data_IF_998902259304
#
_entry.id   IF_998902259304
#
_cell.length_a   1.000
_cell.length_b   1.000
_cell.length_c   1.000
_cell.angle_alpha   90.00
_cell.angle_beta   90.00
_cell.angle_gamma   90.00
#
_symmetry.space_group_name_H-M   'P 1'
#
loop_
_entity.id
_entity.type
_entity.pdbx_description
1 polymer ?
#
# COMPACT_ATOMS: atom_id res chain seq x y z
N UNK A 1 -5.07 -16.60 -8.10
CA UNK A 1 -5.19 -17.98 -6.51
C UNK A 1 -6.14 -17.02 -5.91
N UNK A 2 -6.81 -17.94 -5.32
CA UNK A 2 -7.82 -17.20 -4.28
C UNK A 2 -7.53 -18.26 -2.59
N UNK A 3 -7.51 -17.85 -1.62
CA UNK A 3 -7.71 -17.64 -0.24
C UNK A 3 -8.75 -17.81 0.65
N UNK A 4 -9.05 -18.66 1.34
CA UNK A 4 -10.37 -18.90 2.05
C UNK A 4 -10.41 -19.13 3.11
N UNK A 5 -11.18 -18.64 4.52
CA UNK A 5 -11.37 -18.77 5.63
C UNK A 5 -12.71 -18.13 6.15
N UNK A 6 -13.34 -19.15 6.62
CA UNK A 6 -14.80 -18.86 6.82
C UNK A 6 -15.54 -18.12 6.02
N UNK A 7 -16.62 -16.63 6.33
CA UNK A 7 -16.71 -16.24 5.53
C UNK A 7 -15.90 -15.51 4.86
N UNK A 8 -14.24 -15.46 4.76
CA UNK A 8 -13.98 -14.67 3.82
C UNK A 8 -13.24 -15.48 2.63
N UNK A 9 -13.05 -14.65 1.29
CA UNK A 9 -12.30 -14.98 0.07
C UNK A 9 -11.66 -13.85 -0.81
N UNK A 10 -10.21 -14.33 -0.87
CA UNK A 10 -9.67 -12.93 -1.35
C UNK A 10 -8.88 -14.08 -3.00
N UNK A 11 -8.35 -12.76 -3.72
CA UNK A 11 -8.50 -12.96 -4.70
C UNK A 11 -6.35 -12.20 -5.07
N UNK A 12 -5.51 -13.14 -5.30
CA UNK A 12 -4.65 -12.56 -5.22
C UNK A 12 -4.42 -12.49 -7.11
N UNK A 13 -3.34 -11.82 -7.45
CA UNK A 13 -3.50 -12.07 -9.30
C UNK A 13 -1.53 -11.54 -8.96
N UNK A 14 -1.17 -12.87 -9.16
CA UNK A 14 0.36 -12.62 -9.65
C UNK A 14 0.48 -12.51 -10.79
N UNK A 15 -0.36 -12.55 -11.85
CA UNK A 15 -0.11 -11.93 -13.07
C UNK A 15 -0.30 -10.69 -13.09
N UNK A 16 -0.52 -9.50 -12.36
CA UNK A 16 -1.53 -8.41 -12.35
C UNK A 16 -0.49 -7.77 -10.91
N UNK A 17 1.01 -7.92 -10.97
CA UNK A 17 1.46 -6.92 -10.03
C UNK A 17 1.32 -7.70 -8.10
N UNK A 18 0.82 -9.16 -8.21
CA UNK A 18 1.15 -9.69 -7.20
C UNK A 18 -0.73 -8.88 -6.04
N UNK A 19 -1.76 -7.98 -7.19
CA UNK A 19 -2.54 -7.04 -6.24
C UNK A 19 -3.68 -8.44 -5.53
N UNK A 20 -3.77 -7.52 -4.99
CA UNK A 20 -5.08 -8.26 -4.08
C UNK A 20 -6.55 -7.49 -4.90
N UNK A 21 -6.94 -8.26 -5.91
CA UNK A 21 -8.15 -7.90 -6.76
C UNK A 21 -9.57 -8.00 -6.29
N UNK A 22 -9.76 -8.79 -5.21
CA UNK A 22 -10.98 -8.66 -4.56
C UNK A 22 -10.69 -9.30 -3.17
N UNK A 23 -11.63 -8.68 -2.11
CA UNK A 23 -11.85 -8.87 -0.57
C UNK A 23 -12.88 -9.59 -0.58
N UNK A 24 -13.83 -10.49 0.02
CA UNK A 24 -15.20 -10.65 -0.40
C UNK A 24 -15.27 -11.51 1.14
N UNK A 25 -16.10 -10.58 2.24
CA UNK A 25 -16.15 -10.51 3.58
C UNK A 25 -18.03 -11.05 3.69
N UNK A 26 -17.98 -12.27 4.35
CA UNK A 26 -20.36 -12.00 4.76
C UNK A 26 -20.49 -11.63 3.70
N UNK A 27 -20.05 -12.11 2.07
CA UNK A 27 -20.90 -11.77 0.97
C UNK A 27 -21.20 -9.95 0.72
N UNK A 28 -19.82 -9.16 1.36
CA UNK A 28 -19.67 -7.72 1.06
C UNK A 28 -18.18 -7.74 0.24
N UNK A 29 -18.63 -7.55 -0.99
CA UNK A 29 -17.12 -7.10 -1.59
C UNK A 29 -16.60 -5.94 -1.06
N UNK A 30 -15.40 -5.69 -0.53
CA UNK A 30 -14.84 -4.96 0.32
C UNK A 30 -14.00 -3.55 -0.97
N UNK A 31 -13.08 -4.59 -1.96
CA UNK A 31 -12.14 -3.58 -2.97
C UNK A 31 -12.73 -3.10 -4.32
N UNK A 32 -12.65 -2.31 -4.97
CA UNK A 32 -13.12 -1.76 -5.56
C UNK A 32 -12.88 -2.90 -6.82
N UNK A 33 -13.25 -3.75 -7.87
CA UNK A 33 -12.99 -4.20 -8.77
C UNK A 33 -12.60 -3.46 -10.28
N UNK A 34 -11.41 -4.39 -10.90
CA UNK A 34 -11.21 -3.40 -12.16
C UNK A 34 -9.50 -3.77 -12.54
N UNK A 35 -9.22 -3.35 -13.52
CA UNK A 35 -7.87 -2.83 -13.59
C UNK A 35 -7.09 -2.59 -12.90
N UNK A 36 -7.32 -1.40 -12.80
CA UNK A 36 -6.71 0.13 -12.12
C UNK A 36 -6.73 -0.54 -10.92
N UNK A 37 -7.46 -0.92 -10.39
CA UNK A 37 -8.30 -0.87 -8.76
C UNK A 37 -7.32 -2.33 -7.71
N UNK A 38 -8.40 -2.51 -6.95
CA UNK A 38 -7.70 -4.01 -6.12
C UNK A 38 -6.74 -2.92 -4.43
N UNK A 39 -6.19 -3.66 -4.46
CA UNK A 39 -4.94 -3.13 -3.43
C UNK A 39 -3.47 -3.70 -4.03
N UNK A 40 -2.56 -2.53 -4.83
CA UNK A 40 -1.64 -2.85 -5.17
C UNK A 40 -0.21 -3.06 -5.00
N UNK A 41 0.91 -3.54 -4.93
CA UNK A 41 2.00 -3.47 -4.24
C UNK A 41 2.65 -2.38 -4.58
N UNK A 42 3.51 -1.13 -4.11
CA UNK A 42 4.05 -0.17 -4.06
C UNK A 42 5.42 -0.36 -3.75
N UNK A 43 6.61 -0.60 -5.07
CA UNK A 43 7.44 -1.22 -4.38
C UNK A 43 8.27 -0.50 -5.95
N UNK A 44 9.62 -0.38 -5.88
CA UNK A 44 10.68 0.05 -4.77
C UNK A 44 10.65 1.75 -4.17
N UNK A 45 9.26 2.00 -4.35
CA UNK A 45 9.15 3.51 -4.08
C UNK A 45 7.39 3.64 -3.93
N UNK A 46 7.17 4.44 -2.68
CA UNK A 46 5.80 4.87 -2.43
C UNK A 46 5.22 5.85 -3.01
N UNK A 47 4.00 6.22 -3.34
CA UNK A 47 3.83 7.34 -3.65
C UNK A 47 4.21 8.02 -5.03
N UNK A 48 4.51 9.31 -4.94
CA UNK A 48 5.33 10.09 -6.07
C UNK A 48 6.48 9.86 -5.75
N UNK A 49 7.59 10.08 -6.47
CA UNK A 49 9.34 10.40 -6.81
C UNK A 49 9.08 11.86 -7.33
N UNK A 50 9.67 12.79 -6.64
CA UNK A 50 9.71 14.20 -7.55
C UNK A 50 10.52 14.41 -8.65
N UNK A 51 9.94 14.73 -9.78
CA UNK A 51 10.79 14.75 -11.12
C UNK A 51 11.34 13.17 -11.56
N UNK A 52 10.87 11.98 -10.73
CA UNK A 52 11.51 10.92 -11.37
C UNK A 52 12.95 10.81 -10.40
N UNK A 53 13.58 11.32 -10.13
CA UNK A 53 15.41 11.51 -9.34
C UNK A 53 15.38 11.41 -7.89
N UNK A 54 16.15 10.26 -7.83
CA UNK A 54 16.64 10.09 -6.57
C UNK A 54 18.51 9.25 -6.67
N UNK A 55 18.92 9.94 -5.58
CA UNK A 55 19.95 9.35 -5.36
C UNK A 55 19.95 7.96 -3.86
N UNK A 56 21.52 7.26 -4.71
CA UNK A 56 22.36 6.53 -3.88
C UNK A 56 23.34 7.26 -3.94
N UNK A 57 23.80 7.37 -2.20
CA UNK A 57 24.90 8.25 -2.18
C UNK A 57 25.10 9.43 -2.82
N UNK A 58 26.06 9.48 -3.91
CA UNK A 58 26.99 10.36 -4.66
C UNK A 58 25.80 10.17 -6.20
N UNK A 59 25.45 8.90 -6.17
CA UNK A 59 25.00 8.60 -7.93
C UNK A 59 23.54 9.17 -8.21
N UNK A 60 23.02 9.66 -8.93
CA UNK A 60 21.70 9.91 -9.23
C UNK A 60 21.23 9.32 -10.17
N UNK A 61 20.14 9.09 -10.59
CA UNK A 61 19.52 7.94 -11.31
C UNK A 61 17.99 8.72 -11.43
N UNK A 62 17.77 8.27 -12.78
CA UNK A 62 16.35 8.98 -13.18
C UNK A 62 15.70 7.07 -13.98
N UNK A 63 14.24 8.35 -13.11
CA UNK A 63 13.01 6.35 -12.94
C UNK A 63 12.36 7.64 -14.31
N UNK A 64 11.24 6.34 -14.62
CA UNK A 64 10.54 6.62 -16.03
C UNK A 64 9.28 7.86 -15.15
N UNK A 65 9.16 9.01 -15.70
CA UNK A 65 8.21 9.63 -15.04
C UNK A 65 6.62 9.85 -16.12
N UNK A 66 5.83 9.05 -15.06
CA UNK A 66 4.60 8.66 -15.22
C UNK A 66 3.28 8.93 -15.03
N UNK A 67 3.50 10.35 -14.00
CA UNK A 67 2.44 10.90 -13.15
C UNK A 67 2.66 12.58 -13.23
N UNK A 68 2.30 13.17 -13.85
CA UNK A 68 2.62 14.44 -14.25
C UNK A 68 4.04 14.79 -14.22
N UNK A 69 4.14 15.71 -13.67
CA UNK A 69 6.37 15.44 -13.75
C UNK A 69 7.06 14.76 -13.09
N UNK A 70 6.36 13.66 -12.77
CA UNK A 70 6.73 12.53 -10.99
C UNK A 70 6.43 11.20 -11.52
N UNK A 71 7.59 10.24 -11.20
CA UNK A 71 7.58 8.84 -11.27
C UNK A 71 6.29 8.50 -9.81
N UNK A 72 5.60 7.53 -10.60
CA UNK A 72 4.71 7.33 -9.27
C UNK A 72 4.44 5.34 -9.05
N UNK A 73 4.57 4.87 -7.72
CA UNK A 73 4.34 3.73 -7.19
C UNK A 73 4.85 2.13 -7.46
N UNK A 74 6.98 2.80 -7.47
CA UNK A 74 7.44 1.98 -8.36
C UNK A 74 7.17 1.20 -9.48
N UNK A 75 8.28 -0.29 -9.59
CA UNK A 75 8.13 -0.91 -10.87
C UNK A 75 7.73 -2.27 -10.73
N UNK A 76 7.13 -2.74 -9.42
CA UNK A 76 6.89 -3.93 -9.61
C UNK A 76 5.11 -4.19 -9.79
N UNK A 77 4.23 -3.34 -9.83
CA UNK A 77 2.61 -2.95 -9.77
C UNK A 77 2.15 -3.36 -11.18
N UNK A 78 3.17 -3.20 -11.95
CA UNK A 78 2.66 -3.61 -13.79
C UNK A 78 3.18 -5.26 -13.92
N UNK A 79 4.02 -6.08 -13.31
CA UNK A 79 5.03 -7.11 -13.38
C UNK A 79 3.96 -8.52 -12.93
N UNK A 80 4.04 -9.41 -13.59
CA UNK A 80 3.82 -10.69 -13.75
C UNK A 80 4.88 -11.20 -12.14
N UNK A 81 4.16 -11.86 -11.21
CA UNK A 81 4.79 -12.33 -9.78
C UNK A 81 4.79 -13.70 -10.04
N UNK A 82 6.59 -14.30 -9.29
CA UNK A 82 6.14 -16.01 -9.67
C UNK A 82 5.70 -16.10 -8.36
N UNK A 83 4.86 -17.26 -7.82
CA UNK A 83 4.70 -17.84 -6.89
C UNK A 83 5.38 -18.67 -6.31
N UNK A 84 5.91 -18.44 -5.18
CA UNK A 84 6.81 -19.33 -4.62
C UNK A 84 6.15 -20.45 -3.85
N UNK A 85 5.41 -20.45 -3.30
CA UNK A 85 3.95 -21.36 -2.24
C UNK A 85 2.78 -20.68 -2.27
N UNK A 86 2.18 -21.79 -2.32
CA UNK A 86 0.59 -20.70 -1.81
C UNK A 86 -0.43 -22.46 -1.45
N UNK A 87 -1.36 -21.94 -0.68
CA UNK A 87 -2.27 -23.03 -0.25
C UNK A 87 -3.31 -22.13 -0.02
N UNK A 88 -4.92 -22.81 1.07
CA UNK A 88 -6.05 -22.43 1.35
C UNK A 88 -6.22 -20.98 1.89
N UNK A 89 -5.17 -20.52 2.43
CA UNK A 89 -4.96 -19.01 3.43
C UNK A 89 -4.02 -18.65 3.38
N UNK A 90 -2.85 -18.65 2.35
CA UNK A 90 -1.89 -18.30 2.34
C UNK A 90 -1.07 -18.59 1.27
N UNK A 91 -0.37 -17.14 1.09
CA UNK A 91 1.00 -17.11 -0.45
C UNK A 91 1.85 -16.54 -0.90
N UNK A 92 2.85 -16.98 -0.95
CA UNK A 92 3.92 -15.86 -0.66
C UNK A 92 4.72 -16.36 -1.99
N UNK A 93 5.20 -14.96 -2.59
CA UNK A 93 4.93 -14.29 -4.04
C UNK A 93 6.41 -13.35 -4.03
N UNK A 94 6.79 -13.50 -5.38
CA UNK A 94 8.63 -12.36 -5.77
C UNK A 94 8.62 -12.12 -6.88
N UNK A 95 8.91 -10.69 -7.08
CA UNK A 95 9.01 -9.97 -7.93
C UNK A 95 10.96 -9.34 -8.24
N UNK A 96 11.68 -9.85 -8.83
CA UNK A 96 13.02 -9.78 -8.96
C UNK A 96 12.98 -8.19 -9.50
N UNK A 97 13.61 -7.09 -9.08
CA UNK A 97 13.89 -5.74 -9.02
C UNK A 97 15.03 -6.03 -10.62
N UNK A 98 14.59 -4.83 -12.03
CA UNK A 98 15.05 -5.29 -13.38
C UNK A 98 14.54 -3.46 -13.62
N UNK A 99 15.46 -3.51 -14.39
CA UNK A 99 15.23 -1.91 -15.40
C UNK A 99 13.47 -1.87 -15.61
N UNK A 100 12.93 -0.68 -15.52
CA UNK A 100 14.19 0.85 -15.01
C UNK A 100 14.77 0.67 -13.54
N UNK A 101 14.07 -0.20 -12.71
CA UNK A 101 15.16 -0.01 -11.39
C UNK A 101 16.92 -0.15 -11.35
N UNK A 102 16.99 0.93 -11.58
CA UNK A 102 18.64 0.43 -11.79
C UNK A 102 19.70 -0.14 -10.98
N UNK A 103 18.97 -1.16 -9.63
CA UNK A 103 19.64 -1.97 -8.88
C UNK A 103 19.23 -3.02 -9.21
N UNK A 104 20.10 -4.11 -9.15
CA UNK A 104 19.48 -5.83 -8.38
C UNK A 104 18.75 -6.35 -7.15
N UNK A 105 17.95 -6.44 -6.61
CA UNK A 105 17.32 -6.62 -6.05
C UNK A 105 16.11 -7.72 -6.34
N UNK A 106 15.25 -7.82 -4.61
CA UNK A 106 13.56 -8.70 -4.81
C UNK A 106 13.06 -7.92 -3.80
N UNK A 107 11.80 -8.16 -4.59
CA UNK A 107 10.61 -7.62 -3.68
C UNK A 107 9.75 -9.37 -3.39
N UNK A 108 9.32 -9.16 -2.07
CA UNK A 108 8.70 -10.18 -2.05
C UNK A 108 7.13 -9.46 -1.14
N UNK A 109 6.05 -10.68 -1.36
CA UNK A 109 5.09 -10.71 -0.86
C UNK A 109 4.33 -11.37 0.08
N UNK A 110 4.19 -11.45 1.18
CA UNK A 110 3.59 -12.59 2.06
C UNK A 110 1.75 -12.20 2.01
N UNK A 111 1.28 -13.00 2.01
CA UNK A 111 -0.36 -12.84 1.95
C UNK A 111 -1.38 -13.83 3.14
N UNK A 112 -1.37 -13.97 4.28
CA UNK A 112 -1.97 -14.40 5.07
C UNK A 112 -3.49 -14.45 5.71
N UNK A 113 -4.40 -14.84 5.29
CA UNK A 113 -5.62 -15.11 5.87
C UNK A 113 -5.66 -16.18 7.14
N UNK A 114 -6.25 -15.63 8.45
CA UNK A 114 -6.46 -15.46 9.24
C UNK A 114 -7.49 -16.95 9.09
N UNK A 115 -7.15 -17.66 10.10
CA UNK A 115 -7.75 -19.53 10.69
C UNK A 115 -9.26 -18.94 10.48
N UNK A 116 -9.98 -18.11 11.26
CA UNK A 116 -10.91 -17.70 11.72
C UNK A 116 -11.78 -16.72 10.47
N UNK A 117 -10.90 -16.50 9.62
CA UNK A 117 -11.48 -15.53 8.67
C UNK A 117 -11.91 -14.38 8.97
N UNK A 118 -11.35 -13.82 10.27
CA UNK A 118 -11.51 -12.99 10.78
C UNK A 118 -10.41 -11.37 10.32
N UNK A 119 -9.72 -11.44 9.25
CA UNK A 119 -8.19 -10.77 9.16
C UNK A 119 -7.12 -11.45 8.01
N UNK A 120 -6.62 -9.95 7.24
CA UNK A 120 -5.90 -10.73 6.47
C UNK A 120 -4.35 -10.05 6.65
N UNK A 121 -2.86 -10.45 6.82
CA UNK A 121 -1.72 -9.84 7.24
C UNK A 121 -1.00 -9.75 5.77
N UNK A 122 -0.74 -8.70 5.56
CA UNK A 122 -0.04 -8.76 4.38
C UNK A 122 1.78 -8.21 4.71
N UNK A 123 2.30 -8.88 4.30
CA UNK A 123 3.81 -8.42 4.72
C UNK A 123 4.80 -8.31 2.94
N UNK A 124 5.41 -7.49 2.84
CA UNK A 124 6.68 -6.90 2.03
C UNK A 124 7.82 -7.23 2.18
N UNK A 125 8.52 -8.06 1.62
CA UNK A 125 10.13 -7.56 2.07
C UNK A 125 10.66 -6.96 0.76
N UNK A 126 12.02 -6.00 0.86
CA UNK A 126 12.62 -5.46 0.01
C UNK A 126 14.20 -5.88 -0.21
N UNK A 127 14.93 -6.55 -0.64
CA UNK A 127 16.24 -7.22 -0.59
C UNK A 127 17.29 -6.34 -1.70
N UNK A 128 18.47 -6.44 -1.83
CA UNK A 128 19.49 -5.72 -2.49
C UNK A 128 19.89 -7.14 -3.14
N UNK A 129 20.41 -7.69 -4.07
CA UNK A 129 21.53 -8.50 -4.67
C UNK A 129 22.55 -7.78 -4.96
N UNK A 130 23.00 -6.54 -4.78
CA UNK A 130 24.33 -5.44 -4.74
C UNK A 130 24.52 -4.61 -3.33
N UNK A 131 25.46 -3.92 -3.28
CA UNK A 131 25.96 -3.73 -1.83
C UNK A 131 24.66 -2.96 -1.04
N UNK A 132 24.05 -2.32 -1.98
CA UNK A 132 22.74 -0.73 -1.16
C UNK A 132 22.02 -0.26 -2.50
N UNK A 133 20.50 -0.20 -1.83
CA UNK A 133 19.81 1.07 -2.35
C UNK A 133 18.87 1.67 -1.81
N UNK A 134 18.65 2.61 -1.63
CA UNK A 134 17.47 3.09 -0.76
C UNK A 134 15.73 2.85 -1.68
N UNK A 135 14.67 1.91 -0.26
CA UNK A 135 13.58 1.41 -0.62
C UNK A 135 12.26 1.98 0.21
N UNK A 136 11.34 2.34 -0.61
CA UNK A 136 10.06 2.21 0.32
C UNK A 136 9.32 1.08 0.02
N UNK A 137 8.04 0.72 0.76
CA UNK A 137 6.75 -0.19 -0.01
C UNK A 137 6.07 -0.05 1.06
N UNK A 138 4.81 -0.58 0.36
CA UNK A 138 4.01 0.22 1.06
C UNK A 138 2.61 -0.51 -0.03
N UNK A 139 1.25 -0.33 0.57
CA UNK A 139 0.35 -1.10 -0.57
C UNK A 139 -0.89 -0.07 -1.06
N UNK A 140 -1.57 -0.06 -1.77
CA UNK A 140 -2.46 1.03 -2.21
C UNK A 140 -3.56 0.38 -2.13
N UNK A 141 -4.52 0.03 -0.99
CA UNK A 141 -6.25 -1.01 -1.52
C UNK A 141 -7.17 0.38 -1.68
N UNK A 142 -7.76 0.05 -2.68
CA UNK A 142 -8.99 0.79 -3.02
C UNK A 142 -10.02 0.17 -2.37
N UNK A 143 -10.96 0.58 -1.17
CA UNK A 143 -12.08 -0.28 -0.92
C UNK A 143 -13.25 0.76 -1.52
N UNK A 144 -14.12 0.05 -1.42
CA UNK A 144 -15.41 0.65 -2.20
C UNK A 144 -16.04 1.97 -1.06
N UNK A 145 -16.32 2.93 -1.47
CA UNK A 145 -17.39 3.70 -0.88
C UNK A 145 -18.71 3.44 -0.40
N UNK A 146 -19.12 2.24 -0.88
CA UNK A 146 -20.34 1.69 -0.70
C UNK A 146 -20.08 0.48 -0.79
N UNK A 147 -21.04 -0.65 0.35
CA UNK A 147 -20.62 -1.94 -0.29
C UNK A 147 -22.36 -2.65 -0.97
N UNK A 148 -23.29 -2.15 -0.95
CA UNK A 148 -24.71 -2.16 -1.37
C UNK A 148 -25.09 -0.81 -1.70
N UNK A 149 -25.78 -0.99 -3.29
CA UNK A 149 -26.93 0.00 -3.18
C UNK A 149 -27.45 1.04 -2.47
N UNK A 150 -27.69 1.47 -2.75
CA UNK A 150 -27.82 2.65 -1.73
C UNK A 150 -27.79 2.62 -0.30
N UNK A 151 -26.53 1.57 0.14
CA UNK A 151 -26.05 2.24 1.60
C UNK A 151 -25.14 3.45 1.69
N UNK A 152 -25.40 3.33 3.03
CA UNK A 152 -24.43 4.63 3.18
C UNK A 152 -22.64 4.39 2.67
N UNK A 153 -22.31 5.42 2.64
CA UNK A 153 -21.02 5.93 2.42
C UNK A 153 -19.92 4.94 2.97
N UNK A 154 -18.70 4.81 3.36
CA UNK A 154 -17.85 4.60 4.45
C UNK A 154 -17.38 5.57 5.05
N UNK A 155 -17.73 5.68 6.67
CA UNK A 155 -16.77 6.78 7.38
C UNK A 155 -15.43 6.44 7.86
N UNK A 156 -14.46 7.38 7.79
CA UNK A 156 -13.11 6.87 7.28
C UNK A 156 -12.82 7.47 8.98
N UNK A 157 -12.12 7.05 9.90
CA UNK A 157 -11.79 7.42 11.63
C UNK A 157 -10.12 7.35 12.07
N UNK A 158 -9.57 7.71 12.05
CA UNK A 158 -8.62 7.49 12.64
C UNK A 158 -7.68 9.26 12.87
N UNK A 159 -6.52 9.20 14.14
CA UNK A 159 -5.68 10.06 14.85
C UNK A 159 -4.91 9.85 14.50
N UNK A 160 -4.29 11.10 13.79
CA UNK A 160 -2.86 11.22 13.25
C UNK A 160 -1.98 12.61 14.03
N UNK A 161 -1.00 12.07 13.95
CA UNK A 161 -0.03 12.89 15.18
C UNK A 161 0.19 14.47 14.13
N UNK A 162 0.25 14.14 13.26
CA UNK A 162 0.50 15.50 11.90
C UNK A 162 -0.01 15.16 10.30
N UNK A 163 -0.17 16.04 9.81
CA UNK A 163 -0.43 15.95 8.26
C UNK A 163 0.84 16.43 7.49
N UNK A 164 1.40 15.98 6.69
CA UNK A 164 2.20 16.58 5.64
C UNK A 164 1.42 17.71 4.76
N UNK A 165 2.25 18.44 4.61
CA UNK A 165 1.94 19.57 3.67
C UNK A 165 2.16 19.29 2.50
N UNK A 166 0.90 19.22 2.03
CA UNK A 166 1.09 18.91 0.39
C UNK A 166 1.13 20.00 -0.06
N UNK A 167 2.24 20.50 -1.44
CA UNK A 167 2.40 21.45 -1.99
C UNK A 167 1.91 21.44 -3.36
N UNK A 168 1.87 22.09 -4.65
CA UNK A 168 1.14 22.38 -5.30
C UNK A 168 1.08 20.92 -6.43
N UNK A 169 3.01 20.40 -6.41
CA UNK A 169 3.26 19.44 -7.06
C UNK A 169 2.72 18.02 -6.88
N UNK A 170 1.44 17.98 -5.63
CA UNK A 170 1.19 17.07 -5.09
C UNK A 170 2.05 16.38 -3.80
N UNK A 171 3.07 17.05 -3.05
CA UNK A 171 4.61 16.15 -3.05
C UNK A 171 4.99 17.11 -1.12
N UNK A 172 4.95 16.26 -0.18
CA UNK A 172 4.65 16.89 1.10
C UNK A 172 6.74 17.87 0.36
N UNK A 173 5.80 19.38 1.13
CA UNK A 173 6.82 20.33 1.21
C UNK A 173 7.94 20.18 2.11
N UNK A 174 7.92 19.48 3.18
CA UNK A 174 8.82 18.97 4.43
C UNK A 174 8.37 19.87 5.52
N UNK A 175 7.23 19.89 5.99
CA UNK A 175 6.58 20.96 6.77
C UNK A 175 5.30 19.90 7.44
N UNK A 176 5.04 19.76 9.13
CA UNK A 176 4.06 19.18 9.69
C UNK A 176 3.10 20.30 9.90
N UNK A 177 1.80 19.85 9.72
CA UNK A 177 0.43 20.63 9.71
C UNK A 177 -0.60 19.64 10.66
N UNK A 178 -1.34 20.42 11.45
CA UNK A 178 -2.26 19.65 12.27
C UNK A 178 -3.09 19.12 11.00
N UNK A 179 -3.92 18.00 11.15
CA UNK A 179 -4.73 17.25 10.24
C UNK A 179 -5.92 18.23 10.30
N UNK A 180 -6.07 18.37 9.02
CA UNK A 180 -7.41 19.22 8.33
C UNK A 180 -8.26 18.18 7.91
N UNK A 181 -9.77 18.79 7.81
CA UNK A 181 -10.85 18.17 7.21
C UNK A 181 -10.74 17.38 5.98
N UNK A 182 -11.00 16.05 5.63
CA UNK A 182 -11.59 15.78 4.15
C UNK A 182 -11.99 16.88 3.23
N UNK A 183 -12.30 16.62 1.80
CA UNK A 183 -11.56 14.84 0.92
C UNK A 183 -10.37 15.44 0.87
N UNK A 184 -9.24 14.06 1.20
CA UNK A 184 -7.79 13.70 1.48
C UNK A 184 -7.11 12.99 0.19
N UNK A 185 -6.00 13.59 -0.09
CA UNK A 185 -5.15 12.97 -1.04
C UNK A 185 -3.81 13.43 -0.15
N UNK A 186 -3.92 12.63 1.18
CA UNK A 186 -2.93 13.44 2.13
C UNK A 186 -1.97 11.94 2.85
N UNK A 187 -0.64 12.21 2.78
CA UNK A 187 -0.02 11.64 3.94
C UNK A 187 0.03 12.01 5.23
N UNK A 188 0.08 11.41 5.86
CA UNK A 188 -0.59 11.47 7.62
C UNK A 188 0.72 10.54 8.32
N UNK A 189 0.95 11.47 9.49
CA UNK A 189 2.15 10.56 10.20
C UNK A 189 1.50 10.45 11.71
N UNK A 190 1.63 8.61 12.12
CA UNK A 190 1.52 7.94 13.33
C UNK A 190 2.17 7.17 13.86
N UNK A 191 2.80 7.82 15.18
CA UNK A 191 4.20 7.33 15.49
C UNK A 191 4.01 6.14 16.31
N UNK A 192 2.81 6.04 16.69
CA UNK A 192 2.66 4.64 17.60
C UNK A 192 2.26 3.77 16.62
N UNK A 193 2.40 3.80 15.40
CA UNK A 193 1.54 3.00 13.95
C UNK A 193 0.49 3.13 13.48
N UNK A 194 -0.12 3.06 12.39
CA UNK A 194 -1.25 3.06 11.51
C UNK A 194 -2.41 2.53 12.13
N UNK A 195 -3.21 3.32 12.70
CA UNK A 195 -4.56 2.42 12.33
C UNK A 195 -5.90 3.40 12.12
N UNK A 196 -6.50 3.02 11.39
CA UNK A 196 -7.21 3.73 10.27
C UNK A 196 -8.21 2.66 10.15
N UNK A 197 -10.03 2.86 10.55
CA UNK A 197 -10.99 2.36 10.50
C UNK A 197 -11.98 2.68 9.28
N UNK A 198 -12.07 1.83 8.92
CA UNK A 198 -13.30 2.05 7.63
C UNK A 198 -14.27 1.56 8.05
N UNK A 199 -16.11 2.18 8.39
CA UNK A 199 -17.03 1.62 9.18
C UNK A 199 -18.20 1.91 7.84
N UNK A 200 -18.43 0.82 7.21
CA UNK A 200 -19.66 1.00 6.39
C UNK A 200 -20.51 0.99 7.55
N UNK A 201 -21.65 1.91 7.60
CA UNK A 201 -22.78 1.70 8.74
C UNK A 201 -23.68 0.63 8.59
N UNK A 202 -24.08 -0.23 9.59
CA UNK A 202 -25.06 -1.27 9.61
C UNK A 202 -24.56 -2.32 9.24
N UNK A 203 -23.61 -2.40 8.32
CA UNK A 203 -22.61 -3.34 7.59
C UNK A 203 -21.84 -4.06 7.76
N UNK A 204 -20.42 -3.39 7.95
CA UNK A 204 -19.29 -3.85 7.86
C UNK A 204 -18.14 -2.95 9.02
N UNK A 205 -17.40 -2.88 10.10
CA UNK A 205 -16.24 -2.34 9.99
C UNK A 205 -15.13 -3.14 9.85
N UNK A 206 -13.89 -2.28 9.22
CA UNK A 206 -12.84 -3.07 8.87
C UNK A 206 -11.43 -2.31 9.24
N UNK A 207 -10.47 -2.38 10.36
CA UNK A 207 -9.00 -1.45 10.67
C UNK A 207 -7.97 -2.07 10.17
N UNK A 208 -7.52 -1.02 9.28
CA UNK A 208 -6.19 -0.90 9.11
C UNK A 208 -5.27 -0.96 9.78
N UNK A 209 -4.50 -1.61 10.07
CA UNK A 209 -3.12 -1.59 11.54
C UNK A 209 -1.76 -1.72 10.63
N UNK A 210 -0.67 -0.87 11.51
CA UNK A 210 0.59 -1.08 10.48
C UNK A 210 1.63 -0.92 11.55
N UNK A 211 2.88 -1.02 11.64
CA UNK A 211 3.99 -0.69 12.30
C UNK A 211 4.55 0.21 12.22
N UNK A 212 4.26 1.00 10.85
CA UNK A 212 5.10 1.78 10.09
C UNK A 212 4.13 3.08 10.61
N UNK A 213 4.71 4.05 10.43
CA UNK A 213 4.29 5.23 10.89
C UNK A 213 3.78 6.30 10.35
N UNK A 214 3.45 6.11 8.78
CA UNK A 214 3.03 6.42 7.50
C UNK A 214 1.76 6.14 6.86
N UNK A 215 1.13 6.80 6.91
CA UNK A 215 -0.09 6.10 6.08
C UNK A 215 -0.69 7.60 4.57
N UNK A 216 -0.69 7.29 3.48
CA UNK A 216 -1.57 8.18 3.06
C UNK A 216 -3.24 7.47 2.81
N UNK A 217 -4.21 8.49 3.12
CA UNK A 217 -5.71 8.63 3.10
C UNK A 217 -6.19 9.14 1.45
N UNK A 218 -6.29 8.52 0.46
CA UNK A 218 -7.52 9.26 -0.41
C UNK A 218 -8.69 8.69 0.10
N UNK A 219 -9.65 10.45 -0.20
CA UNK A 219 -10.89 10.14 -0.24
C UNK A 219 -11.52 11.01 -1.16
N UNK A 220 -11.01 11.32 -2.84
CA UNK A 220 -11.60 12.21 -3.36
C UNK A 220 -12.94 11.14 -4.61
N UNK A 221 -12.34 10.05 -4.86
CA UNK A 221 -13.49 9.42 -5.52
C UNK A 221 -14.98 9.08 -5.12
N UNK A 222 -16.04 8.97 -6.10
CA UNK A 222 -16.76 8.94 -5.46
C UNK A 222 -17.14 7.78 -5.41
N UNK A 223 -16.43 6.78 -5.96
CA UNK A 223 -16.60 5.32 -5.93
C UNK A 223 -16.00 4.50 -4.88
N UNK A 224 -14.75 4.91 -4.41
CA UNK A 224 -13.87 4.34 -3.46
C UNK A 224 -12.90 5.42 -2.85
N UNK A 225 -12.56 4.93 -2.10
CA UNK A 225 -11.35 5.23 -0.43
C UNK A 225 -10.35 4.42 -0.76
N UNK A 226 -8.82 4.86 -0.23
CA UNK A 226 -7.80 4.52 0.24
C UNK A 226 -7.49 4.50 1.27
N UNK A 227 -6.45 3.54 1.93
CA UNK A 227 -5.81 3.59 3.30
C UNK A 227 -4.60 3.23 2.59
N UNK A 228 -3.56 3.55 2.85
CA UNK A 228 -2.17 3.22 2.26
C UNK A 228 -0.98 3.52 3.60
N UNK A 229 -0.80 2.24 4.43
CA UNK A 229 0.35 2.08 4.96
C UNK A 229 1.88 2.25 4.01
N UNK A 230 2.40 2.39 4.70
CA UNK A 230 3.35 2.92 3.32
C UNK A 230 5.06 3.01 4.60
N UNK A 231 6.02 2.58 3.96
CA UNK A 231 7.63 2.36 4.79
C UNK A 231 8.03 3.74 4.87
N UNK A 232 7.42 4.60 4.57
CA UNK A 232 8.24 6.05 4.63
C UNK A 232 6.90 7.58 3.69
N UNK A 233 6.98 8.53 3.47
CA UNK A 233 6.29 8.95 2.85
C UNK A 233 6.44 9.63 1.40
N UNK A 234 5.49 10.20 0.95
CA UNK A 234 6.33 10.31 -0.88
C UNK A 234 7.19 11.18 -0.80
N UNK A 235 7.80 11.13 -1.96
CA UNK A 235 8.97 11.34 -2.53
C UNK A 235 10.22 10.91 -1.15
N UNK A 236 9.98 9.94 -0.33
CA UNK A 236 10.86 9.33 0.63
C UNK A 236 12.10 8.49 0.55
N UNK A 237 12.24 8.38 -1.05
CA UNK A 237 13.52 8.31 -1.45
C UNK A 237 14.51 9.07 -1.98
N UNK A 238 13.94 10.15 -1.52
CA UNK A 238 14.96 11.45 -1.70
C UNK A 238 14.74 12.13 -0.02
N UNK A 239 14.03 12.22 0.74
CA UNK A 239 13.61 12.76 1.82
C UNK A 239 14.03 12.35 3.35
N UNK A 240 13.48 10.33 3.63
CA UNK A 240 13.41 9.83 4.08
C UNK A 240 14.29 8.06 3.82
N UNK A 241 15.50 8.57 2.99
CA UNK A 241 16.07 7.63 2.64
C UNK A 241 16.16 6.27 3.41
N UNK A 242 15.79 5.33 3.13
CA UNK A 242 15.92 3.76 4.01
C UNK A 242 16.64 3.20 3.16
N UNK A 243 17.94 2.81 3.65
CA UNK A 243 18.81 1.77 2.42
C UNK A 243 18.59 0.78 3.22
N UNK A 244 18.66 -0.14 1.76
CA UNK A 244 18.20 -1.79 1.98
C UNK A 244 19.48 -2.18 1.77
N UNK A 245 20.26 -3.23 2.70
CA UNK A 245 21.53 -3.85 2.42
C UNK A 245 21.41 -5.14 2.71
N UNK A 246 22.14 -6.01 2.08
CA UNK A 246 22.44 -7.45 2.19
C UNK A 246 21.58 -8.09 3.76
N UNK A 247 22.33 -6.93 4.50
CA UNK A 247 22.13 -7.08 6.53
C UNK A 247 21.04 -6.57 6.72
N UNK A 248 20.17 -5.51 6.49
CA UNK A 248 19.20 -5.05 6.84
C UNK A 248 18.35 -4.75 5.27
N UNK A 249 16.81 -5.68 5.20
CA UNK A 249 16.34 -5.83 4.41
C UNK A 249 15.04 -4.44 4.69
N UNK A 250 14.88 -4.20 3.82
CA UNK A 250 13.15 -3.37 3.98
C UNK A 250 11.91 -4.47 4.21
N UNK A 251 11.58 -4.89 5.43
CA UNK A 251 10.32 -4.95 5.70
C UNK A 251 9.01 -3.89 6.41
N UNK A 252 8.19 -4.41 6.00
CA UNK A 252 6.61 -3.85 6.32
C UNK A 252 5.69 -4.68 6.30
N UNK A 253 5.06 -4.65 7.39
CA UNK A 253 3.51 -5.36 7.55
C UNK A 253 2.26 -4.47 7.32
N UNK A 254 1.43 -4.93 7.32
CA UNK A 254 -0.08 -4.17 7.37
C UNK A 254 -1.41 -5.42 7.83
N UNK A 255 -1.83 -5.31 8.71
CA UNK A 255 -3.14 -6.67 9.18
C UNK A 255 -4.57 -5.41 9.12
N UNK A 256 -5.25 -6.21 8.23
CA UNK A 256 -6.57 -5.54 8.49
C UNK A 256 -7.61 -6.81 8.79
N UNK A 257 -8.06 -6.54 9.88
CA UNK A 257 -9.25 -6.92 10.52
C UNK A 257 -10.40 -6.43 10.27
N UNK A 258 -11.74 -7.03 10.38
CA UNK A 258 -13.38 -6.63 10.01
C UNK A 258 -14.44 -7.93 10.87
N UNK A 259 -14.87 -6.89 11.11
CA UNK A 259 -16.34 -7.32 12.40
C UNK A 259 -17.75 -6.95 11.23
N UNK A 260 -18.31 -7.85 10.83
CA UNK A 260 -19.52 -7.63 10.63
C UNK A 260 -20.85 -7.32 11.57
N UNK A 261 -21.54 -6.42 11.25
CA UNK A 261 -22.50 -5.37 12.32
C UNK A 261 -23.78 -6.87 12.37
#
# INVERSE_FOLDING_TARGET
MRLRAGDAELVVRPDQGARLSSLTVGGFQLLRQGERFGSFVMAPWCGRTRQGRFRNGAVEHQLPVDAGEHAIHGTVRRRAWTTARADERSAALYCDLIEPWPYPGRVTQLVELAEDGGSVTLTLGVETAGNSFPAQAGWHPWFLRQLTEGGRPVEIDFAAEWQEERGEDHLPTGHRIAPKPGPWDDCFGMPDGVEVRLNWPEQLALTVTSRSEWAVVYDELPEAVCVEPQSGPPNGLNTHPRLVTELEPLEVSTRWEWRLA
#
